data_IF_638923429471
#
_entry.id   IF_638923429471
#
_cell.length_a   1.000
_cell.length_b   1.000
_cell.length_c   1.000
_cell.angle_alpha   90.00
_cell.angle_beta   90.00
_cell.angle_gamma   90.00
#
_symmetry.space_group_name_H-M   'P 1'
#
loop_
_entity.id
_entity.type
_entity.pdbx_description
1 polymer ?
#
# COMPACT_ATOMS: atom_id res chain seq x y z
N UNK A 1 13.43 0.70 40.13
CA UNK A 1 13.07 1.90 39.22
C UNK A 1 12.71 1.49 37.76
N UNK A 2 11.96 0.69 37.24
CA UNK A 2 12.14 0.05 35.68
C UNK A 2 11.92 0.86 34.88
N UNK A 3 13.11 1.34 34.17
CA UNK A 3 13.07 1.92 32.72
C UNK A 3 11.91 1.85 31.82
N UNK A 4 10.62 1.67 32.01
CA UNK A 4 9.60 1.14 30.66
C UNK A 4 10.13 2.03 29.42
N UNK A 5 10.93 0.92 28.59
CA UNK A 5 11.54 1.15 27.03
C UNK A 5 9.91 1.48 26.42
N UNK A 6 9.68 1.83 25.95
CA UNK A 6 8.62 1.99 24.83
C UNK A 6 9.73 1.81 23.89
N UNK A 7 9.90 0.82 23.60
CA UNK A 7 10.31 0.23 22.07
C UNK A 7 9.45 0.88 21.03
N UNK A 8 9.53 1.96 20.39
CA UNK A 8 8.37 1.81 19.32
C UNK A 8 8.37 0.54 18.59
N UNK A 9 7.51 -0.14 18.51
CA UNK A 9 7.32 -1.27 17.80
C UNK A 9 7.34 -1.05 16.46
N UNK A 10 8.43 -1.80 15.38
CA UNK A 10 8.67 -1.30 14.42
C UNK A 10 7.47 -2.06 13.70
N UNK A 11 6.30 -0.90 13.44
CA UNK A 11 5.45 -1.53 12.54
C UNK A 11 5.89 -1.66 11.17
N UNK A 12 5.89 -3.32 10.77
CA UNK A 12 5.79 -3.44 9.54
C UNK A 12 4.58 -3.53 8.28
N UNK A 13 4.61 -2.71 7.28
CA UNK A 13 3.25 -2.81 6.09
C UNK A 13 3.87 -3.24 5.16
N UNK A 14 3.55 -4.11 4.83
CA UNK A 14 3.16 -5.04 3.52
C UNK A 14 2.46 -4.28 2.32
N UNK A 15 3.07 -3.88 0.93
CA UNK A 15 2.59 -3.06 0.56
C UNK A 15 2.94 -3.71 -1.19
N UNK A 16 1.17 -3.86 -2.18
CA UNK A 16 0.78 -4.43 -3.15
C UNK A 16 0.61 -3.22 -4.40
N UNK A 17 0.94 -3.58 -5.43
CA UNK A 17 0.45 -2.76 -6.20
C UNK A 17 -0.30 -3.81 -7.42
N UNK A 18 -1.47 -3.51 -7.72
CA UNK A 18 -2.12 -5.02 -8.28
C UNK A 18 -3.18 -3.44 -9.38
N UNK A 19 -2.64 -4.25 -11.23
CA UNK A 19 -3.28 -3.19 -12.18
C UNK A 19 -4.79 -4.21 -12.15
N UNK A 20 -5.76 -3.42 -12.34
CA UNK A 20 -7.34 -3.42 -12.42
C UNK A 20 -7.55 -3.75 -13.68
N UNK A 21 -7.23 -4.94 -14.09
CA UNK A 21 -8.01 -4.85 -15.80
C UNK A 21 -9.14 -5.15 -15.93
N UNK A 22 -9.98 -4.83 -16.76
CA UNK A 22 -11.65 -5.65 -17.28
C UNK A 22 -11.18 -6.27 -18.61
N UNK A 23 -11.07 -7.24 -18.23
CA UNK A 23 -11.33 -8.32 -19.65
C UNK A 23 -10.86 -9.94 -19.53
N UNK A 24 -11.52 -10.80 -18.99
CA UNK A 24 -11.27 -12.26 -19.44
C UNK A 24 -12.76 -12.77 -20.31
N UNK A 25 -12.66 -13.19 -21.38
CA UNK A 25 -14.15 -13.67 -22.52
C UNK A 25 -14.65 -12.71 -22.98
N UNK A 26 -14.57 -12.42 -24.36
CA UNK A 26 -13.50 -12.64 -24.75
C UNK A 26 -13.01 -12.30 -26.22
N UNK A 27 -13.00 -10.27 -25.68
CA UNK A 27 -11.60 -10.26 -26.92
C UNK A 27 -10.85 -8.99 -26.73
N UNK A 28 -9.39 -9.05 -26.67
CA UNK A 28 -8.96 -7.76 -27.08
C UNK A 28 -8.29 -8.07 -25.16
N UNK A 29 -6.91 -7.46 -25.00
CA UNK A 29 -6.19 -7.04 -23.76
C UNK A 29 -6.66 -5.48 -23.74
N UNK A 30 -8.23 -5.28 -22.67
CA UNK A 30 -7.89 -3.99 -22.25
C UNK A 30 -7.22 -3.49 -21.06
N UNK A 31 -5.54 -3.05 -20.94
CA UNK A 31 -4.81 -2.67 -20.37
C UNK A 31 -5.95 -1.40 -19.94
N UNK A 32 -6.19 -1.35 -18.16
CA UNK A 32 -6.78 -0.56 -17.68
C UNK A 32 -5.69 0.62 -16.84
N UNK A 33 -6.17 1.87 -17.12
CA UNK A 33 -4.65 2.88 -16.61
C UNK A 33 -5.41 2.72 -14.66
N UNK A 34 -6.12 1.87 -14.42
CA UNK A 34 -6.43 1.93 -12.71
C UNK A 34 -5.74 0.67 -12.10
N UNK A 35 -4.56 1.28 -11.13
CA UNK A 35 -3.75 0.56 -10.27
C UNK A 35 -4.95 1.02 -8.72
N UNK A 36 -4.56 -0.10 -8.37
CA UNK A 36 -5.07 -0.53 -7.01
C UNK A 36 -3.74 -0.63 -6.09
N UNK A 37 -3.38 -0.10 -5.25
CA UNK A 37 -2.40 0.40 -4.16
C UNK A 37 -3.02 0.34 -3.35
N UNK A 38 -2.83 -0.53 -2.16
CA UNK A 38 -2.55 -1.27 -1.00
C UNK A 38 -2.16 -1.63 0.14
N UNK A 39 -2.30 -1.73 1.14
CA UNK A 39 -1.15 -2.15 2.08
C UNK A 39 -1.69 -2.35 3.61
N UNK A 40 -0.96 -3.91 4.17
CA UNK A 40 -1.75 -4.25 5.02
C UNK A 40 -0.67 -4.38 6.54
N UNK A 41 -0.85 -3.95 7.35
CA UNK A 41 -0.30 -3.98 8.52
C UNK A 41 -0.05 -5.64 9.06
N UNK A 42 1.49 -5.91 9.43
CA UNK A 42 1.67 -7.34 9.95
C UNK A 42 1.30 -6.87 11.23
N UNK A 43 0.30 -7.92 11.46
CA UNK A 43 -0.07 -8.21 13.25
C UNK A 43 -1.49 -7.57 13.05
N UNK A 44 -1.72 -6.25 13.25
CA UNK A 44 -2.97 -5.80 13.56
C UNK A 44 -4.02 -6.36 12.55
N UNK A 45 -3.80 -6.74 11.06
CA UNK A 45 -4.62 -6.46 9.52
C UNK A 45 -4.99 -5.43 9.23
N UNK A 46 -5.06 -4.37 10.05
CA UNK A 46 -5.35 -2.86 9.53
C UNK A 46 -5.09 -3.05 8.03
N UNK A 47 -5.37 -2.71 7.20
CA UNK A 47 -5.26 -2.40 5.73
C UNK A 47 -5.58 -1.08 5.10
N UNK A 48 -5.34 -0.93 4.21
CA UNK A 48 -5.86 0.58 3.25
C UNK A 48 -5.88 -0.14 1.74
N UNK A 49 -6.76 0.51 0.89
CA UNK A 49 -6.22 0.38 -0.59
C UNK A 49 -6.79 1.80 -1.45
N UNK A 50 -6.30 1.88 -2.50
CA UNK A 50 -6.70 3.50 -2.84
C UNK A 50 -6.19 2.98 -4.51
N UNK A 51 -7.39 3.37 -5.04
CA UNK A 51 -7.83 3.61 -6.67
C UNK A 51 -7.05 4.54 -7.21
N UNK A 52 -5.89 4.33 -8.05
CA UNK A 52 -4.85 5.41 -8.73
C UNK A 52 -4.81 5.50 -10.10
N UNK A 53 -5.11 6.52 -11.05
CA UNK A 53 -5.12 6.60 -12.64
C UNK A 53 -3.26 6.62 -13.36
N UNK A 54 -2.56 6.36 -12.55
CA UNK A 54 -1.04 6.71 -11.72
C UNK A 54 -0.03 6.14 -11.22
N UNK A 55 0.27 4.94 -12.00
CA UNK A 55 1.38 3.96 -11.43
C UNK A 55 2.92 4.71 -11.20
N UNK A 56 2.84 5.90 -10.38
CA UNK A 56 4.12 6.45 -10.78
C UNK A 56 4.68 6.90 -9.32
N UNK A 57 5.68 6.66 -9.24
CA UNK A 57 6.89 6.53 -7.97
C UNK A 57 6.00 7.93 -6.78
N UNK A 58 5.71 8.67 -7.59
CA UNK A 58 5.35 10.52 -6.58
C UNK A 58 3.82 9.79 -5.87
N UNK A 59 3.09 9.13 -6.72
CA UNK A 59 1.80 8.81 -6.11
C UNK A 59 1.72 7.46 -5.29
N UNK A 60 2.65 6.64 -5.30
CA UNK A 60 2.83 5.68 -4.58
C UNK A 60 3.76 6.10 -3.36
N UNK A 61 4.73 7.26 -2.91
CA UNK A 61 5.49 7.90 -2.18
C UNK A 61 3.98 8.68 -1.49
N UNK A 62 3.37 9.36 -1.75
CA UNK A 62 2.39 9.79 -1.35
C UNK A 62 1.33 9.06 -0.55
N UNK A 63 0.96 7.91 -1.16
CA UNK A 63 0.00 6.91 -0.83
C UNK A 63 0.64 6.91 0.48
N UNK A 64 1.47 6.13 0.61
CA UNK A 64 2.47 5.32 1.88
C UNK A 64 2.76 6.18 2.79
N UNK A 65 3.02 7.90 2.50
CA UNK A 65 3.29 8.79 3.46
C UNK A 65 2.02 8.71 4.12
N UNK A 66 1.26 8.81 3.59
CA UNK A 66 -0.37 8.85 4.09
C UNK A 66 -1.00 7.92 5.33
N UNK A 67 -0.46 6.80 4.75
CA UNK A 67 -0.98 5.57 5.79
C UNK A 67 0.11 4.21 5.98
N UNK A 68 1.50 5.04 6.35
CA UNK A 68 2.23 4.40 7.18
C UNK A 68 2.64 5.56 7.94
N UNK A 69 3.21 4.97 9.10
CA UNK A 69 3.64 5.69 10.48
C UNK A 69 4.57 6.63 9.81
N UNK A 70 5.13 7.75 9.92
CA UNK A 70 6.41 8.23 9.82
C UNK A 70 7.87 7.40 10.65
N UNK A 71 8.85 7.40 9.78
CA UNK A 71 10.05 7.50 10.71
C UNK A 71 10.14 5.57 9.82
N UNK A 72 9.49 4.69 9.04
CA UNK A 72 9.47 3.87 8.41
C UNK A 72 10.26 3.97 7.56
N UNK A 73 10.59 2.81 7.61
CA UNK A 73 12.05 2.36 5.68
C UNK A 73 10.93 1.46 5.05
N UNK A 74 11.15 1.88 3.60
CA UNK A 74 10.41 1.84 2.34
C UNK A 74 11.35 1.35 1.61
#
# INVERSE_FOLDING_TARGET
MARTLEMEESTIVQVDETNIVRRKYNVGLFISKDWLVGGIQVGTRMAFVKIVDRRVAATLKSIIQQHVAPGGMI
#
